data_IF_195897960877
#
_entry.id   IF_195897960877
#
_cell.length_a   1.000
_cell.length_b   1.000
_cell.length_c   1.000
_cell.angle_alpha   90.00
_cell.angle_beta   90.00
_cell.angle_gamma   90.00
#
_symmetry.space_group_name_H-M   'P 1'
#
loop_
_entity.id
_entity.type
_entity.pdbx_description
1 polymer ?
#
# COMPACT_ATOMS: atom_id res chain seq x y z
N UNK A 1 4.78 7.40 60.27
CA UNK A 1 5.09 8.83 59.96
C UNK A 1 6.28 8.55 59.12
N UNK A 2 6.35 8.30 57.56
CA UNK A 2 7.73 8.86 56.86
C UNK A 2 7.06 9.12 55.65
N UNK A 3 7.46 9.91 55.16
CA UNK A 3 7.16 11.23 54.19
C UNK A 3 7.86 10.26 52.85
N UNK A 4 6.71 10.62 51.69
CA UNK A 4 7.44 10.04 50.70
C UNK A 4 8.33 11.49 49.85
N UNK A 5 9.27 11.00 49.08
CA UNK A 5 9.80 12.17 48.53
C UNK A 5 9.08 12.70 46.98
N UNK A 6 9.15 14.32 46.65
CA UNK A 6 8.56 14.57 45.59
C UNK A 6 9.15 13.97 44.19
N UNK A 7 8.14 14.03 43.12
CA UNK A 7 8.36 13.34 42.05
C UNK A 7 8.97 14.90 41.22
N UNK A 8 10.20 14.34 41.08
CA UNK A 8 11.36 15.69 39.92
C UNK A 8 10.61 15.74 38.88
N UNK A 9 9.52 16.81 38.38
CA UNK A 9 9.50 17.31 36.84
C UNK A 9 10.89 17.51 35.84
N UNK A 10 10.89 16.46 34.77
CA UNK A 10 12.05 16.37 33.60
C UNK A 10 11.19 17.50 32.75
N UNK A 11 12.55 18.37 32.62
CA UNK A 11 11.62 19.19 31.72
C UNK A 11 11.66 18.95 30.02
N UNK A 12 10.60 19.38 29.21
CA UNK A 12 11.01 19.07 27.83
C UNK A 12 11.76 19.76 27.41
N UNK A 13 12.61 19.52 26.43
CA UNK A 13 13.40 20.51 25.23
C UNK A 13 12.76 20.95 24.57
N UNK A 14 12.19 22.16 24.41
CA UNK A 14 11.29 23.10 23.29
C UNK A 14 12.43 23.22 21.80
N UNK A 15 12.70 22.46 21.29
CA UNK A 15 12.95 22.67 19.88
C UNK A 15 12.05 24.26 18.77
N UNK A 16 13.16 24.97 19.47
CA UNK A 16 12.73 26.85 18.63
C UNK A 16 13.37 26.24 17.34
N UNK A 17 12.75 26.24 16.25
CA UNK A 17 12.99 26.24 14.79
C UNK A 17 13.39 27.62 14.57
N UNK A 18 14.49 28.31 14.66
CA UNK A 18 14.93 29.36 13.93
C UNK A 18 14.68 29.36 12.42
N UNK A 19 13.70 30.31 12.17
CA UNK A 19 13.45 30.59 10.65
C UNK A 19 14.54 31.58 10.99
N UNK A 20 15.86 31.59 10.09
CA UNK A 20 17.01 32.49 9.63
C UNK A 20 17.42 32.28 7.97
N UNK A 21 16.51 33.00 6.61
CA UNK A 21 18.01 33.26 5.76
C UNK A 21 18.27 32.23 4.78
N UNK A 22 17.53 31.85 3.44
CA UNK A 22 18.65 31.91 3.03
C UNK A 22 18.27 32.37 1.85
N UNK A 23 19.29 33.08 0.90
CA UNK A 23 19.54 33.79 0.42
C UNK A 23 19.33 33.68 -1.29
N UNK A 24 18.63 34.66 -1.63
CA UNK A 24 18.62 34.57 -3.42
C UNK A 24 19.82 34.16 -4.01
N UNK A 25 19.81 33.33 -4.68
CA UNK A 25 21.20 32.83 -6.02
C UNK A 25 20.21 32.96 -7.59
N UNK A 26 19.96 34.20 -7.99
CA UNK A 26 19.55 34.11 -9.27
C UNK A 26 20.81 34.45 -10.36
N UNK A 27 21.29 33.73 -10.94
CA UNK A 27 22.16 33.74 -12.15
C UNK A 27 21.82 32.48 -13.48
N UNK A 28 21.25 33.12 -14.15
CA UNK A 28 21.65 33.26 -15.51
C UNK A 28 22.87 32.57 -16.25
N UNK A 29 22.07 31.69 -17.17
CA UNK A 29 22.86 31.25 -17.90
C UNK A 29 21.58 31.05 -19.45
N UNK A 30 22.11 32.00 -19.91
CA UNK A 30 21.29 31.66 -21.41
C UNK A 30 22.32 31.48 -22.19
N UNK A 31 22.50 30.37 -22.47
CA UNK A 31 23.49 29.33 -23.35
C UNK A 31 22.80 30.08 -25.12
N UNK A 32 22.79 30.47 -25.99
CA UNK A 32 22.73 30.87 -27.41
C UNK A 32 23.11 29.67 -28.00
N UNK A 33 22.45 28.97 -28.51
CA UNK A 33 23.18 27.37 -29.15
C UNK A 33 22.49 27.54 -30.61
N UNK A 34 22.68 28.76 -31.59
CA UNK A 34 22.55 29.03 -32.87
C UNK A 34 22.90 27.92 -33.83
N UNK A 35 22.03 26.53 -33.73
CA UNK A 35 22.90 25.69 -34.81
C UNK A 35 22.12 25.86 -36.22
N UNK A 36 23.21 26.23 -37.00
CA UNK A 36 23.62 26.46 -38.26
C UNK A 36 22.59 25.26 -38.97
N UNK A 37 21.64 25.48 -39.90
CA UNK A 37 21.26 24.91 -40.58
C UNK A 37 22.03 24.46 -41.76
N UNK A 38 22.93 23.39 -42.15
CA UNK A 38 23.20 22.58 -43.66
C UNK A 38 22.02 22.13 -44.58
N UNK A 39 21.79 22.75 -45.28
CA UNK A 39 21.10 22.35 -46.51
C UNK A 39 21.55 20.84 -46.86
N UNK A 40 20.99 20.27 -46.76
CA UNK A 40 20.78 18.81 -47.36
C UNK A 40 20.11 18.52 -48.42
N UNK A 41 20.41 18.32 -49.60
CA UNK A 41 19.36 18.20 -50.74
C UNK A 41 18.73 16.64 -50.51
N UNK A 42 16.91 16.85 -50.77
CA UNK A 42 16.09 16.28 -51.01
C UNK A 42 16.03 15.37 -51.78
N UNK A 43 17.06 13.90 -52.42
CA UNK A 43 16.56 13.11 -52.94
C UNK A 43 15.58 11.95 -52.62
N UNK A 44 14.66 12.37 -53.62
CA UNK A 44 12.97 11.65 -53.64
C UNK A 44 13.31 10.40 -53.99
N UNK A 45 13.39 9.22 -52.88
CA UNK A 45 13.30 7.99 -52.98
C UNK A 45 11.98 7.23 -52.87
N UNK A 46 11.22 7.00 -53.89
CA UNK A 46 9.78 6.58 -53.68
C UNK A 46 10.16 5.37 -53.38
N UNK A 47 9.83 4.56 -52.50
CA UNK A 47 10.32 2.92 -51.57
C UNK A 47 8.34 3.09 -51.81
N UNK A 48 7.95 1.97 -52.29
CA UNK A 48 6.70 1.14 -52.05
C UNK A 48 6.45 1.03 -50.34
N UNK A 49 5.84 1.92 -49.47
CA UNK A 49 5.46 0.73 -48.41
C UNK A 49 4.22 -0.55 -48.35
N UNK A 50 5.44 -1.32 -48.61
CA UNK A 50 4.53 -2.70 -47.89
C UNK A 50 3.85 -2.70 -46.35
N UNK A 51 2.61 -2.39 -46.50
CA UNK A 51 1.83 -2.98 -45.20
C UNK A 51 2.07 -4.09 -44.95
N UNK A 52 3.35 -4.63 -43.99
CA UNK A 52 3.16 -5.51 -43.24
C UNK A 52 2.59 -4.94 -41.56
N UNK A 53 1.24 -5.17 -41.39
CA UNK A 53 1.00 -5.43 -40.17
C UNK A 53 1.74 -6.09 -39.22
N UNK A 54 2.01 -5.48 -38.31
CA UNK A 54 2.75 -6.26 -37.16
C UNK A 54 1.54 -7.00 -36.41
N UNK A 55 2.04 -8.19 -36.35
CA UNK A 55 0.99 -9.40 -35.38
C UNK A 55 0.91 -8.43 -34.13
N UNK A 56 -0.29 -7.61 -33.53
CA UNK A 56 -0.38 -7.14 -32.04
C UNK A 56 -0.22 -8.59 -31.21
N UNK A 57 0.32 -7.80 -29.63
CA UNK A 57 0.96 -8.66 -28.90
C UNK A 57 -0.63 -9.74 -29.04
N UNK A 58 -0.50 -10.81 -28.98
CA UNK A 58 -1.70 -11.09 -28.26
C UNK A 58 -2.49 -10.69 -26.41
N UNK A 59 -3.04 -10.49 -26.32
CA UNK A 59 -3.58 -9.93 -24.91
C UNK A 59 -4.03 -11.16 -24.36
N UNK A 60 -3.10 -12.02 -23.72
CA UNK A 60 -3.29 -13.05 -22.92
C UNK A 60 -5.26 -12.31 -22.08
N UNK A 61 -6.18 -13.75 -22.20
CA UNK A 61 -7.57 -13.44 -21.78
C UNK A 61 -7.34 -12.75 -20.48
N UNK A 62 -8.31 -11.90 -19.93
CA UNK A 62 -8.42 -10.83 -19.02
C UNK A 62 -8.87 -11.82 -18.29
N UNK A 63 -9.21 -13.09 -17.37
CA UNK A 63 -9.45 -14.00 -17.00
C UNK A 63 -10.73 -13.04 -16.54
N UNK A 64 -11.93 -13.05 -16.42
CA UNK A 64 -13.07 -12.31 -15.94
C UNK A 64 -12.92 -12.78 -14.30
N UNK A 65 -13.70 -11.92 -13.39
CA UNK A 65 -13.02 -12.42 -12.32
C UNK A 65 -14.81 -12.92 -12.24
N UNK A 66 -15.52 -13.67 -12.94
CA UNK A 66 -16.42 -14.40 -12.68
C UNK A 66 -16.48 -15.42 -12.44
N UNK A 67 -15.59 -16.57 -12.92
CA UNK A 67 -15.50 -17.59 -13.32
C UNK A 67 -14.84 -18.58 -11.52
N UNK A 68 -15.38 -17.75 -10.60
CA UNK A 68 -15.63 -18.20 -9.47
C UNK A 68 -16.46 -19.23 -9.39
N UNK A 69 -16.74 -20.23 -9.94
CA UNK A 69 -17.98 -21.17 -9.72
C UNK A 69 -17.79 -22.26 -8.85
N UNK A 70 -18.04 -22.22 -7.73
CA UNK A 70 -19.19 -23.16 -6.99
C UNK A 70 -18.79 -24.45 -6.59
N UNK A 71 -17.11 -24.92 -6.78
CA UNK A 71 -17.26 -26.38 -6.26
C UNK A 71 -15.76 -26.73 -5.18
N UNK A 72 -16.16 -26.37 -4.12
CA UNK A 72 -14.95 -26.48 -3.02
C UNK A 72 -15.23 -25.70 -1.75
N UNK A 73 -15.98 -25.87 -0.37
CA UNK A 73 -16.33 -24.53 0.33
C UNK A 73 -14.68 -24.19 1.09
N UNK A 74 -14.17 -25.21 1.70
CA UNK A 74 -13.17 -24.84 2.52
C UNK A 74 -11.31 -24.57 1.41
N UNK A 75 -11.20 -25.19 0.06
CA UNK A 75 -10.39 -25.01 -0.50
C UNK A 75 -10.37 -23.57 -1.32
N UNK A 76 -11.47 -23.11 -1.48
CA UNK A 76 -12.09 -22.23 -2.55
C UNK A 76 -12.37 -20.89 -1.30
N UNK A 77 -12.41 -20.79 -0.21
CA UNK A 77 -12.15 -19.67 0.38
C UNK A 77 -10.50 -20.00 0.94
N UNK A 78 -9.85 -20.79 1.09
CA UNK A 78 -8.14 -20.59 1.35
C UNK A 78 -7.75 -19.74 0.16
N UNK A 79 -7.94 -20.16 -1.53
CA UNK A 79 -7.77 -19.74 -2.51
C UNK A 79 -8.19 -18.29 -2.62
N UNK A 80 -9.50 -17.78 -2.01
CA UNK A 80 -9.56 -15.98 -1.85
C UNK A 80 -8.30 -15.05 -0.61
N UNK A 81 -8.14 -15.91 0.02
CA UNK A 81 -7.02 -15.25 1.10
C UNK A 81 -5.44 -15.24 0.22
N UNK A 82 -4.85 -16.05 -0.22
CA UNK A 82 -4.20 -16.31 -1.24
C UNK A 82 -3.99 -15.34 -2.58
N UNK A 83 -4.93 -15.24 -3.06
CA UNK A 83 -5.25 -14.17 -4.38
C UNK A 83 -4.92 -12.52 -3.73
N UNK A 84 -5.98 -12.47 -2.56
CA UNK A 84 -5.60 -11.27 -1.42
C UNK A 84 -4.45 -10.55 -1.19
N UNK A 85 -3.51 -11.97 -0.82
CA UNK A 85 -2.13 -11.55 -0.47
C UNK A 85 -1.74 -11.39 -1.46
N UNK A 86 -1.95 -11.97 -2.59
CA UNK A 86 -0.80 -12.00 -3.70
C UNK A 86 -1.29 -10.63 -4.66
N UNK A 87 -2.56 -10.47 -4.71
CA UNK A 87 -2.98 -8.87 -5.19
C UNK A 87 -2.41 -7.79 -4.22
N UNK A 88 -2.47 -8.00 -3.07
CA UNK A 88 -2.08 -6.82 -2.05
C UNK A 88 -0.36 -6.89 -2.08
N UNK A 89 0.33 -7.88 -2.69
CA UNK A 89 1.52 -7.84 -2.97
C UNK A 89 1.96 -6.93 -3.81
N UNK A 90 0.95 -6.86 -5.08
CA UNK A 90 1.73 -6.02 -7.06
C UNK A 90 1.25 -4.64 -6.09
N UNK A 91 0.37 -4.03 -5.33
CA UNK A 91 0.24 -2.92 -4.75
C UNK A 91 1.69 -2.07 -4.19
N UNK A 92 2.80 -3.12 -3.88
CA UNK A 92 3.93 -2.25 -2.73
C UNK A 92 4.63 -1.54 -4.36
N UNK A 93 5.14 -0.38 -3.30
CA UNK A 93 5.49 1.11 -4.27
C UNK A 93 4.71 2.18 -4.40
N UNK A 94 3.30 2.19 -4.04
CA UNK A 94 2.60 3.13 -4.20
C UNK A 94 2.53 3.77 -3.17
N UNK A 95 2.65 5.70 -3.73
CA UNK A 95 2.77 6.19 -2.48
C UNK A 95 1.66 5.97 -1.39
N UNK A 96 2.08 6.72 -0.35
CA UNK A 96 1.21 6.92 0.97
C UNK A 96 0.31 7.93 0.56
N UNK A 97 -0.75 8.07 0.99
CA UNK A 97 -1.91 9.21 0.93
C UNK A 97 -2.65 9.33 1.71
N UNK A 98 -3.11 9.93 2.69
CA UNK A 98 -4.05 10.16 3.75
C UNK A 98 -5.31 10.41 3.10
N UNK A 99 -6.22 9.22 3.79
CA UNK A 99 -7.67 8.91 2.98
C UNK A 99 -7.72 8.30 1.78
N UNK A 100 -6.53 7.92 1.16
CA UNK A 100 -5.74 7.33 -0.10
C UNK A 100 -6.77 5.88 -0.05
N UNK A 101 -7.18 5.35 -1.61
CA UNK A 101 -7.58 4.43 -1.63
C UNK A 101 -8.05 4.11 -2.71
N UNK A 102 -7.09 4.42 -3.45
CA UNK A 102 -7.15 4.03 -5.23
C UNK A 102 -5.58 4.42 -5.72
N UNK A 103 -5.30 3.68 -7.17
CA UNK A 103 -3.57 3.33 -6.87
C UNK A 103 -2.81 4.66 -7.05
N UNK A 104 -3.45 5.97 -7.06
CA UNK A 104 -2.83 7.10 -7.04
C UNK A 104 -2.14 7.53 -5.43
N UNK A 105 -2.78 6.58 -4.63
CA UNK A 105 -2.18 6.53 -3.11
C UNK A 105 -3.17 6.09 -2.28
N UNK A 106 -2.56 5.06 -1.10
CA UNK A 106 -2.95 4.27 0.12
C UNK A 106 -3.01 5.18 1.37
N UNK A 107 -3.70 4.95 2.32
CA UNK A 107 -3.61 4.93 3.63
C UNK A 107 -4.17 3.46 3.91
N UNK A 108 -3.58 2.98 5.55
CA UNK A 108 -3.48 1.91 5.76
C UNK A 108 -4.89 1.10 5.85
N UNK A 109 -5.98 1.74 5.97
CA UNK A 109 -7.24 0.96 5.32
C UNK A 109 -7.81 1.19 4.46
N UNK A 110 -7.07 1.99 3.47
CA UNK A 110 -7.35 1.98 2.08
C UNK A 110 -7.15 1.19 1.32
N UNK A 111 -5.77 0.68 1.49
CA UNK A 111 -5.05 -0.26 0.81
C UNK A 111 -5.84 -1.60 1.18
N UNK A 112 -6.72 -1.95 2.02
CA UNK A 112 -6.63 -2.91 2.43
C UNK A 112 -8.58 -3.08 1.96
N UNK A 113 -9.01 -1.47 1.79
CA UNK A 113 -10.81 -1.70 1.27
C UNK A 113 -10.29 -1.77 -0.09
N UNK A 114 -9.33 -1.31 -0.88
CA UNK A 114 -9.10 -1.32 -2.40
C UNK A 114 -9.07 -2.97 -2.78
N UNK A 115 -8.22 -3.27 -2.22
CA UNK A 115 -7.65 -4.86 -2.32
C UNK A 115 -8.63 -5.65 -2.07
N UNK A 116 -9.92 -5.43 -1.58
CA UNK A 116 -10.79 -6.36 -0.95
C UNK A 116 -11.96 -6.40 -1.62
N UNK A 117 -12.39 -5.22 -2.75
CA UNK A 117 -12.91 -4.77 -3.33
C UNK A 117 -12.39 -5.38 -4.44
N UNK A 118 -11.56 -5.49 -5.18
CA UNK A 118 -10.99 -5.94 -6.63
C UNK A 118 -11.60 -7.40 -6.48
N UNK A 119 -11.43 -8.37 -5.40
CA UNK A 119 -11.80 -9.71 -5.29
C UNK A 119 -13.58 -9.99 -4.98
N UNK A 120 -14.45 -9.07 -5.19
CA UNK A 120 -15.53 -8.58 -4.81
C UNK A 120 -15.89 -8.89 -3.16
N UNK A 121 -15.51 -8.61 -2.64
CA UNK A 121 -15.24 -8.40 -1.33
C UNK A 121 -15.78 -6.88 -0.58
N UNK A 122 -16.54 -7.05 0.26
CA UNK A 122 -17.00 -6.09 0.95
C UNK A 122 -16.35 -5.79 2.86
N UNK A 123 -15.32 -4.48 2.47
CA UNK A 123 -15.04 -4.38 4.08
C UNK A 123 -15.20 -3.11 4.34
N UNK A 124 -15.27 -2.66 5.98
CA UNK A 124 -15.01 -1.18 6.38
C UNK A 124 -14.20 -0.39 5.92
N UNK A 125 -13.98 0.63 5.85
CA UNK A 125 -13.40 2.06 5.12
C UNK A 125 -12.29 1.88 5.96
N UNK A 126 -12.64 2.14 7.81
CA UNK A 126 -11.34 2.58 8.86
C UNK A 126 -10.82 1.55 9.24
N UNK A 127 -9.79 1.50 10.04
CA UNK A 127 -9.35 0.62 10.39
C UNK A 127 -9.52 -0.18 11.65
N UNK A 128 -10.40 0.99 12.64
CA UNK A 128 -11.22 0.32 13.84
C UNK A 128 -12.40 -0.31 13.25
N UNK A 129 -13.13 -0.07 12.21
CA UNK A 129 -14.24 -0.84 11.81
C UNK A 129 -13.83 -2.11 10.93
N UNK A 130 -12.86 -2.05 10.54
CA UNK A 130 -11.89 -3.08 10.02
C UNK A 130 -11.83 -4.47 10.93
N UNK A 131 -11.40 -3.78 12.08
CA UNK A 131 -10.62 -4.83 13.34
C UNK A 131 -12.24 -4.97 14.13
N UNK A 132 -13.59 -4.06 14.33
CA UNK A 132 -14.91 -4.23 14.81
C UNK A 132 -15.27 -5.34 14.43
N UNK A 133 -15.30 -5.32 12.81
CA UNK A 133 -15.90 -6.35 12.29
C UNK A 133 -15.38 -7.66 11.55
N UNK A 134 -14.03 -7.56 11.95
CA UNK A 134 -13.14 -8.83 11.44
C UNK A 134 -14.45 -10.02 12.31
N UNK A 135 -13.78 -11.36 11.58
CA UNK A 135 -13.64 -12.51 11.76
C UNK A 135 -12.53 -12.56 12.84
N UNK A 136 -12.22 -12.73 14.30
CA UNK A 136 -11.33 -12.86 14.61
C UNK A 136 -10.17 -13.75 14.80
N UNK A 137 -9.24 -13.82 14.95
CA UNK A 137 -8.19 -15.30 14.35
C UNK A 137 -7.13 -14.89 15.37
N UNK A 138 -6.77 -16.11 15.61
CA UNK A 138 -5.71 -16.34 16.74
C UNK A 138 -4.25 -16.12 15.79
N UNK A 139 -3.26 -15.31 16.80
CA UNK A 139 -2.13 -15.24 16.22
C UNK A 139 -1.68 -16.35 15.16
N UNK A 140 -1.50 -17.47 15.89
CA UNK A 140 -0.97 -18.82 15.47
C UNK A 140 -1.59 -19.75 14.47
N UNK A 141 -2.69 -19.29 13.53
CA UNK A 141 -3.68 -19.49 13.51
C UNK A 141 -4.08 -18.33 11.87
N UNK A 142 -2.79 -17.54 11.61
CA UNK A 142 -2.71 -16.51 10.91
C UNK A 142 -2.78 -17.60 9.30
N UNK A 143 -3.50 -16.87 8.30
CA UNK A 143 -3.07 -17.76 7.16
C UNK A 143 -3.27 -16.21 6.07
N UNK A 144 -2.64 -16.23 4.67
CA UNK A 144 -2.17 -15.12 4.15
C UNK A 144 -4.05 -14.91 3.32
N UNK A 145 -3.91 -13.30 3.78
CA UNK A 145 -4.85 -12.87 3.41
C UNK A 145 -5.47 -12.19 4.91
N UNK A 146 -5.28 -12.51 5.72
CA UNK A 146 -5.44 -12.04 6.70
C UNK A 146 -4.99 -10.94 7.06
N UNK A 147 -6.05 -10.00 8.28
CA UNK A 147 -5.93 -9.03 8.58
C UNK A 147 -4.88 -8.70 9.83
N UNK A 148 -3.81 -7.46 9.98
CA UNK A 148 -3.11 -7.56 11.20
C UNK A 148 -3.76 -6.56 11.85
N UNK A 149 -3.90 -5.95 12.95
CA UNK A 149 -4.35 -4.90 13.34
C UNK A 149 -3.24 -4.27 14.53
N UNK A 150 -3.65 -2.76 14.45
CA UNK A 150 -2.24 -2.12 15.61
C UNK A 150 -2.64 -1.25 15.98
N UNK A 151 -2.17 -0.79 17.38
CA UNK A 151 -2.62 0.28 18.52
C UNK A 151 -1.05 0.88 18.58
N UNK A 152 -0.56 1.85 17.55
CA UNK A 152 0.48 2.80 17.41
C UNK A 152 0.35 3.68 18.00
N UNK A 153 0.83 4.04 19.39
CA UNK A 153 0.86 5.53 20.17
C UNK A 153 -0.50 5.92 20.33
N UNK A 154 -1.35 4.86 20.51
CA UNK A 154 -2.94 5.05 20.46
C UNK A 154 -3.60 4.21 21.07
N UNK A 155 -4.62 4.02 22.08
CA UNK A 155 -5.70 3.33 22.76
C UNK A 155 -6.26 2.78 22.19
N UNK A 156 -6.63 3.21 20.88
CA UNK A 156 -7.34 2.46 20.03
C UNK A 156 -6.85 2.01 18.43
N UNK A 157 -7.42 0.70 17.75
CA UNK A 157 -7.15 0.32 16.82
C UNK A 157 -6.71 1.93 15.38
N UNK A 158 -5.37 1.97 15.40
CA UNK A 158 -4.95 2.60 14.47
C UNK A 158 -4.67 2.40 13.05
N UNK A 159 -3.63 1.56 13.03
CA UNK A 159 -3.20 0.43 11.71
C UNK A 159 -3.88 -0.47 11.38
N UNK A 160 -3.51 -0.83 10.54
CA UNK A 160 -3.49 -2.12 9.99
C UNK A 160 -2.71 -2.87 8.21
N UNK A 161 -2.64 -4.05 8.22
CA UNK A 161 -2.38 -4.69 7.26
C UNK A 161 -2.83 -6.05 6.92
N UNK A 162 -2.19 -6.49 5.53
CA UNK A 162 -2.78 -7.83 5.25
C UNK A 162 -1.88 -8.61 4.95
N UNK A 163 -1.76 -9.59 5.73
CA UNK A 163 -0.80 -10.70 6.17
C UNK A 163 -0.25 -11.81 5.09
N UNK A 164 0.91 -11.58 4.85
CA UNK A 164 1.31 -11.99 3.43
C UNK A 164 2.12 -13.97 3.56
N UNK A 165 1.97 -14.26 4.96
CA UNK A 165 3.11 -15.43 5.20
C UNK A 165 4.19 -15.11 6.04
N UNK A 166 4.85 -16.43 6.64
CA UNK A 166 5.89 -16.32 7.49
C UNK A 166 6.63 -15.23 8.42
N UNK A 167 5.18 -14.72 8.76
CA UNK A 167 5.85 -13.61 9.72
C UNK A 167 5.35 -12.20 8.84
N UNK A 168 5.18 -12.10 8.01
CA UNK A 168 4.97 -10.75 7.27
C UNK A 168 3.72 -10.22 6.73
N UNK A 169 3.59 -8.75 6.59
CA UNK A 169 2.23 -8.44 6.08
C UNK A 169 2.88 -6.97 5.17
N UNK A 170 1.87 -6.86 4.22
CA UNK A 170 1.89 -5.31 3.22
C UNK A 170 1.09 -4.92 3.90
N UNK A 171 1.38 -3.13 4.25
CA UNK A 171 0.66 -2.09 4.06
C UNK A 171 1.13 -0.52 3.88
N UNK A 172 0.54 0.47 4.05
CA UNK A 172 0.78 1.68 3.85
C UNK A 172 1.10 2.51 5.17
N UNK A 173 2.86 2.44 5.47
CA UNK A 173 3.10 2.53 6.92
C UNK A 173 2.56 3.95 7.27
N UNK A 174 2.58 5.07 6.64
CA UNK A 174 2.46 6.67 6.77
C UNK A 174 3.44 7.48 5.81
N UNK A 175 2.93 8.56 5.86
CA UNK A 175 4.01 9.45 5.09
C UNK A 175 5.22 9.73 4.54
N UNK A 176 5.33 9.75 3.08
CA UNK A 176 6.44 9.57 2.94
C UNK A 176 7.30 8.35 2.43
N UNK A 177 6.46 7.43 2.85
CA UNK A 177 6.79 5.87 2.71
C UNK A 177 5.33 5.56 1.64
N UNK A 178 6.41 4.27 0.73
CA UNK A 178 4.99 3.78 0.00
C UNK A 178 4.75 2.41 0.47
N UNK A 179 3.91 2.07 -0.12
CA UNK A 179 3.18 0.50 0.44
C UNK A 179 4.04 -0.49 0.58
N UNK A 180 4.44 -1.11 1.33
CA UNK A 180 5.79 -2.06 1.75
C UNK A 180 5.45 -3.06 2.17
N UNK A 181 6.44 -4.33 2.89
CA UNK A 181 6.31 -5.28 3.78
C UNK A 181 7.12 -5.10 5.01
N UNK A 182 6.57 -5.64 6.07
CA UNK A 182 7.37 -5.57 7.33
C UNK A 182 7.06 -6.69 7.97
N UNK A 183 7.94 -6.88 9.03
CA UNK A 183 7.82 -8.02 9.75
C UNK A 183 7.07 -8.17 11.16
N UNK A 184 6.30 -9.15 11.62
CA UNK A 184 5.30 -8.96 12.75
C UNK A 184 6.62 -8.96 14.29
N UNK A 185 7.56 -9.81 13.04
CA UNK A 185 8.54 -9.88 14.34
C UNK A 185 9.61 -8.68 14.65
N UNK A 186 9.33 -7.58 13.72
CA UNK A 186 10.03 -6.76 14.34
C UNK A 186 9.36 -6.36 15.35
N UNK A 187 10.52 -5.90 16.44
CA UNK A 187 9.79 -4.96 17.87
C UNK A 187 9.13 -4.09 17.74
N UNK A 188 8.74 -2.85 16.63
CA UNK A 188 7.98 -2.21 16.80
C UNK A 188 6.62 -2.57 16.27
N UNK A 189 6.47 -3.73 15.70
CA UNK A 189 5.09 -4.21 15.14
C UNK A 189 4.80 -5.21 16.51
N UNK A 190 5.82 -5.92 16.68
CA UNK A 190 5.32 -6.66 17.68
C UNK A 190 4.70 -6.02 19.16
N UNK A 191 5.49 -4.79 19.52
CA UNK A 191 4.72 -4.41 20.74
C UNK A 191 3.44 -3.73 20.63
N UNK A 192 3.14 -3.40 19.20
CA UNK A 192 2.14 -2.66 19.13
C UNK A 192 0.99 -3.78 18.25
N UNK A 193 1.02 -4.75 18.05
CA UNK A 193 -0.04 -5.53 17.48
C UNK A 193 -0.89 -5.23 18.70
N UNK A 194 -2.02 -5.70 18.12
CA UNK A 194 -3.11 -6.08 18.92
C UNK A 194 -4.17 -7.08 18.39
N UNK A 195 -4.24 -7.17 17.19
CA UNK A 195 -5.22 -8.44 17.12
C UNK A 195 -4.92 -8.83 15.65
N UNK A 196 -5.96 -9.78 14.87
CA UNK A 196 -5.54 -10.43 13.55
C UNK A 196 -7.42 -10.58 12.84
N UNK A 197 -7.58 -10.79 12.25
CA UNK A 197 -9.27 -10.62 11.50
C UNK A 197 -8.85 -11.19 10.39
N UNK A 198 -10.28 -11.91 9.96
CA UNK A 198 -10.73 -12.38 8.41
C UNK A 198 -11.68 -11.69 8.02
N UNK A 199 -11.79 -11.01 6.52
CA UNK A 199 -13.38 -11.05 5.91
C UNK A 199 -13.57 -12.15 4.86
N UNK A 200 -12.11 -12.47 4.30
CA UNK A 200 -12.62 -13.50 2.78
C UNK A 200 -13.00 -14.72 2.96
N UNK A 201 -13.15 -14.64 4.00
CA UNK A 201 -14.12 -16.59 4.44
C UNK A 201 -15.51 -15.84 4.58
N UNK A 202 -15.98 -15.09 4.17
CA UNK A 202 -17.57 -14.17 3.82
C UNK A 202 -18.01 -14.58 2.88
N UNK A 203 -18.99 -14.64 2.51
CA UNK A 203 -20.03 -15.23 1.24
C UNK A 203 -19.85 -13.73 0.99
N UNK A 204 -20.27 -13.10 -0.72
CA UNK A 204 -20.58 -11.85 -1.15
C UNK A 204 -22.36 -11.86 -0.45
N UNK A 205 -22.12 -10.69 -0.20
CA UNK A 205 -23.96 -10.47 0.09
C UNK A 205 -24.70 -9.87 -1.24
#
# INVERSE_FOLDING_TARGET
MRGLPAEEKGDIPHFRCHISACGQHRERMVGNVTAKMRNVPILLLLLAAGCASAPEPAVAPTQSPRDWDGAGGASSMRNRGEALADFALRLRGTPYRYGGATLDGFDCSGLVFYAHRQLGLSVPRTSREQAEGATSIKPRKLQRGDLVFFKIGSRRVNHVGIYVGKNHFVHAPGAGKPVTINSLDDEFYAETFFSAGRFWNRLPK
#
